data_IF_772363942529
#
_entry.id   IF_772363942529
#
_cell.length_a   1.000
_cell.length_b   1.000
_cell.length_c   1.000
_cell.angle_alpha   90.00
_cell.angle_beta   90.00
_cell.angle_gamma   90.00
#
_symmetry.space_group_name_H-M   'P 1'
#
loop_
_entity.id
_entity.type
_entity.pdbx_description
1 polymer ?
#
# COMPACT_ATOMS: atom_id res chain seq x y z
N UNK A 1 6.65 12.58 6.47
CA UNK A 1 7.43 11.76 7.27
C UNK A 1 7.52 10.19 6.50
N UNK A 2 8.45 9.08 6.53
CA UNK A 2 8.67 7.82 5.36
C UNK A 2 9.01 6.94 6.90
N UNK A 3 8.78 5.58 7.67
CA UNK A 3 8.71 4.74 8.61
C UNK A 3 8.17 3.18 7.70
N UNK A 4 8.82 2.06 8.73
CA UNK A 4 8.23 0.78 8.52
C UNK A 4 6.77 1.17 9.02
N UNK A 5 6.17 -0.24 8.37
CA UNK A 5 4.55 0.11 8.87
C UNK A 5 4.77 0.07 10.06
N UNK A 6 4.67 -1.48 10.47
CA UNK A 6 4.90 -1.89 12.43
C UNK A 6 5.49 -1.01 13.56
N UNK A 7 6.27 -0.16 13.05
CA UNK A 7 6.93 1.26 13.70
C UNK A 7 6.28 2.38 13.76
N UNK A 8 5.23 2.60 12.97
CA UNK A 8 4.50 3.72 12.71
C UNK A 8 3.20 4.15 13.66
N UNK A 9 2.48 3.41 14.58
CA UNK A 9 1.45 3.15 15.63
C UNK A 9 2.32 3.68 16.67
N UNK A 10 3.55 3.09 17.03
CA UNK A 10 4.19 4.02 18.06
C UNK A 10 4.83 5.57 18.00
N UNK A 11 5.06 5.62 16.66
CA UNK A 11 5.43 6.88 16.32
C UNK A 11 4.32 7.62 16.30
N UNK A 12 3.22 7.52 15.92
CA UNK A 12 1.94 8.45 15.85
C UNK A 12 1.70 8.36 17.27
N UNK A 13 1.43 7.71 18.09
CA UNK A 13 1.07 7.62 19.52
C UNK A 13 1.76 8.87 20.34
N UNK A 14 3.01 8.58 19.96
CA UNK A 14 4.02 9.77 20.63
C UNK A 14 4.12 11.10 20.44
N UNK A 15 4.09 11.19 19.08
CA UNK A 15 4.02 12.38 18.29
C UNK A 15 2.18 13.50 18.95
N UNK A 16 1.01 12.64 18.61
CA UNK A 16 -0.38 13.30 18.32
C UNK A 16 -0.31 13.14 20.25
N UNK A 17 -0.10 12.63 21.27
CA UNK A 17 0.61 12.73 22.65
C UNK A 17 1.05 14.15 22.77
N UNK A 18 2.12 14.09 22.52
CA UNK A 18 3.12 15.35 22.59
C UNK A 18 2.34 16.85 21.76
N UNK A 19 0.86 16.54 21.15
CA UNK A 19 0.65 17.60 20.56
C UNK A 19 -0.75 17.75 21.37
N UNK A 20 -0.94 17.24 22.05
CA UNK A 20 -2.35 16.82 22.59
C UNK A 20 -3.27 16.35 21.88
N UNK A 21 -3.07 16.29 20.78
CA UNK A 21 -4.09 15.40 19.91
C UNK A 21 -4.66 13.95 19.90
N UNK A 22 -5.37 13.54 19.40
CA UNK A 22 -6.11 12.10 19.53
C UNK A 22 -7.00 11.81 18.07
N UNK A 23 -6.36 10.59 17.90
CA UNK A 23 -6.03 10.07 16.67
C UNK A 23 -6.04 8.36 16.86
N UNK A 24 -6.44 7.90 17.88
CA UNK A 24 -6.24 6.63 18.30
C UNK A 24 -7.40 5.81 17.50
N UNK A 25 -8.30 5.73 17.29
CA UNK A 25 -9.03 4.96 16.24
C UNK A 25 -8.20 5.24 14.81
N UNK A 26 -7.91 5.78 14.51
CA UNK A 26 -6.86 5.66 13.21
C UNK A 26 -6.08 4.81 13.05
N UNK A 27 -5.26 5.44 14.16
CA UNK A 27 -3.94 4.17 14.66
C UNK A 27 -4.59 2.93 14.69
N UNK A 28 -5.40 2.38 15.31
CA UNK A 28 -6.03 1.09 16.05
C UNK A 28 -6.79 1.00 14.47
N UNK A 29 -7.46 1.50 13.64
CA UNK A 29 -7.66 1.00 11.72
C UNK A 29 -6.20 0.51 11.52
N UNK A 30 -5.44 1.26 11.55
CA UNK A 30 -3.75 1.00 11.12
C UNK A 30 -3.51 -0.23 11.15
N UNK A 31 -3.28 -0.80 12.77
CA UNK A 31 -2.68 -1.87 13.32
C UNK A 31 -3.43 -3.00 13.17
N UNK A 32 -4.91 -2.84 13.06
CA UNK A 32 -5.52 -3.84 12.92
C UNK A 32 -5.55 -3.79 11.14
N UNK A 33 -5.15 -3.71 10.01
CA UNK A 33 -5.07 -3.41 8.75
C UNK A 33 -3.83 -4.29 8.48
N UNK A 34 -2.94 -4.10 9.41
CA UNK A 34 -1.39 -4.48 8.89
C UNK A 34 -1.52 -6.52 9.58
N UNK A 35 -2.30 -6.21 11.03
CA UNK A 35 -2.51 -7.75 11.22
C UNK A 35 -3.34 -8.31 10.94
N UNK A 36 -4.16 -7.91 10.05
CA UNK A 36 -5.36 -9.03 8.78
C UNK A 36 -4.28 -9.03 7.67
N UNK A 37 -3.15 -8.37 7.15
CA UNK A 37 -2.31 -8.62 6.08
C UNK A 37 -1.17 -9.52 5.98
N UNK A 38 -0.99 -9.48 7.49
CA UNK A 38 0.45 -10.00 7.97
C UNK A 38 -0.13 -11.95 8.58
N UNK A 39 -1.58 -11.87 8.82
CA UNK A 39 -2.42 -13.07 8.87
C UNK A 39 -2.73 -13.79 7.11
N UNK A 40 -2.48 -13.24 6.03
CA UNK A 40 -2.63 -13.43 4.76
C UNK A 40 -1.19 -14.13 4.35
N UNK A 41 -0.18 -14.46 5.24
CA UNK A 41 1.29 -14.68 4.84
C UNK A 41 2.18 -13.11 4.29
N UNK A 42 1.62 -11.98 4.09
CA UNK A 42 2.38 -10.61 3.18
C UNK A 42 3.12 -10.21 4.58
N UNK A 43 4.21 -10.56 4.49
CA UNK A 43 5.26 -9.86 4.99
C UNK A 43 5.41 -8.07 4.88
N UNK A 44 4.41 -7.29 6.15
CA UNK A 44 4.39 -6.22 6.07
C UNK A 44 5.51 -5.33 7.06
N UNK A 45 6.57 -6.54 7.28
CA UNK A 45 8.02 -5.79 7.79
C UNK A 45 8.26 -5.00 7.19
N UNK A 46 8.10 -5.41 5.21
CA UNK A 46 9.07 -4.81 4.25
C UNK A 46 8.01 -3.55 3.82
N UNK A 47 6.89 -3.76 4.26
CA UNK A 47 5.60 -2.24 4.07
C UNK A 47 6.34 -0.81 4.42
N UNK A 48 6.14 0.34 3.88
CA UNK A 48 6.85 1.57 4.41
C UNK A 48 5.60 2.17 4.81
N UNK A 49 4.78 3.19 5.57
CA UNK A 49 4.66 4.71 5.33
C UNK A 49 4.52 5.25 5.32
N UNK A 50 4.43 6.45 4.66
CA UNK A 50 4.39 8.01 4.27
C UNK A 50 3.47 8.94 4.18
N UNK A 51 3.98 9.05 5.41
CA UNK A 51 2.84 10.75 5.44
C UNK A 51 2.53 11.70 4.09
N UNK A 52 3.35 11.83 3.33
CA UNK A 52 3.23 12.38 2.02
C UNK A 52 2.49 11.94 0.77
N UNK A 53 2.16 10.04 1.55
CA UNK A 53 1.36 9.73 0.11
C UNK A 53 0.46 9.63 -0.16
N UNK A 54 -0.40 10.59 -1.04
CA UNK A 54 -2.02 10.66 -0.86
C UNK A 54 -1.79 10.38 -2.75
N UNK A 55 -3.15 10.41 -3.08
CA UNK A 55 -3.17 10.28 -4.09
C UNK A 55 -3.79 11.86 -4.73
N UNK A 56 -3.36 11.89 -6.01
CA UNK A 56 -3.80 12.93 -6.77
C UNK A 56 -5.66 13.57 -7.02
N UNK A 57 -6.63 12.10 -7.19
CA UNK A 57 -7.89 12.30 -7.38
C UNK A 57 -8.50 12.16 -5.87
N UNK A 58 -8.78 12.89 -5.86
CA UNK A 58 -9.80 13.26 -4.32
C UNK A 58 -11.11 12.51 -3.90
N UNK A 59 -11.26 11.40 -4.65
CA UNK A 59 -12.02 9.76 -4.56
C UNK A 59 -11.49 9.18 -3.18
N UNK A 60 -10.55 9.15 -3.20
CA UNK A 60 -10.33 7.89 -1.73
C UNK A 60 -10.74 8.40 -0.43
N UNK A 61 -11.39 7.69 0.15
CA UNK A 61 -12.02 7.99 1.81
C UNK A 61 -11.06 7.54 2.69
N UNK A 62 -9.96 6.96 2.67
CA UNK A 62 -8.82 5.82 3.88
C UNK A 62 -7.79 5.26 2.94
N UNK A 63 -8.04 4.36 3.53
CA UNK A 63 -6.24 3.28 2.92
C UNK A 63 -6.49 3.38 1.66
N UNK A 64 -4.67 3.98 1.13
CA UNK A 64 -4.14 4.00 0.20
C UNK A 64 -2.84 3.25 0.06
N UNK A 65 -2.48 2.65 -0.95
CA UNK A 65 -1.23 1.81 -0.82
C UNK A 65 -0.70 1.27 -2.53
N UNK A 66 0.69 1.43 -2.57
CA UNK A 66 1.36 1.24 -3.75
C UNK A 66 1.78 -0.07 -3.83
N UNK A 67 2.00 -1.55 -4.68
CA UNK A 67 3.05 -2.50 -4.98
C UNK A 67 4.37 -1.89 -5.44
N UNK A 68 5.28 -1.98 -5.42
CA UNK A 68 6.31 -1.29 -5.82
C UNK A 68 7.15 -2.91 -5.83
N UNK A 69 8.08 -2.78 -7.01
CA UNK A 69 8.98 -4.15 -7.17
C UNK A 69 10.78 -3.73 -7.47
N UNK A 70 11.70 -4.34 -7.97
CA UNK A 70 12.51 -3.98 -8.22
C UNK A 70 12.72 -4.55 -9.78
N UNK A 71 13.81 -3.21 -10.24
CA UNK A 71 13.91 -3.10 -11.59
C UNK A 71 12.73 -2.32 -12.49
N UNK A 72 11.71 -1.69 -11.44
CA UNK A 72 11.22 -0.20 -11.69
C UNK A 72 11.84 1.35 -11.61
N UNK A 73 11.67 2.08 -12.02
CA UNK A 73 12.52 3.76 -11.72
C UNK A 73 11.66 4.62 -10.53
N UNK A 74 12.16 5.24 -10.31
CA UNK A 74 11.91 6.03 -8.86
C UNK A 74 10.48 6.67 -8.92
N UNK A 75 9.30 5.96 -8.40
CA UNK A 75 7.96 6.46 -8.13
C UNK A 75 7.40 5.97 -9.38
N UNK A 76 8.01 4.69 -10.10
CA UNK A 76 6.99 3.57 -10.34
C UNK A 76 6.39 2.77 -9.78
N UNK A 77 5.30 2.52 -9.93
CA UNK A 77 4.35 1.16 -8.86
C UNK A 77 3.93 0.26 -10.19
N UNK A 78 3.68 -1.18 -9.67
CA UNK A 78 2.99 -1.91 -10.41
C UNK A 78 1.65 -2.09 -10.24
N UNK A 79 1.25 -1.43 -8.86
CA UNK A 79 -0.28 -2.09 -8.62
C UNK A 79 -0.07 -0.55 -7.61
N UNK A 80 -1.71 0.12 -7.58
CA UNK A 80 -1.59 0.77 -6.69
C UNK A 80 -3.56 1.25 -6.49
N UNK A 81 -3.60 1.31 -4.99
CA UNK A 81 -5.23 1.32 -4.89
C UNK A 81 -5.63 1.80 -3.54
N UNK A 82 -7.14 1.58 -2.95
CA UNK A 82 -7.45 2.23 -1.95
C UNK A 82 -8.36 2.16 -1.58
N UNK A 83 -9.25 2.55 -0.58
CA UNK A 83 -10.53 2.95 -0.22
C UNK A 83 -11.36 3.97 -0.34
N UNK A 84 -12.33 3.83 -1.37
CA UNK A 84 -13.49 4.83 -1.82
C UNK A 84 -14.93 4.92 -1.62
N UNK A 85 -15.19 4.79 -0.91
CA UNK A 85 -16.39 4.70 -0.04
C UNK A 85 -17.54 6.03 -0.72
N UNK A 86 -16.88 7.02 -0.93
CA UNK A 86 -17.84 8.17 -1.20
C UNK A 86 -18.18 8.24 -3.12
N UNK A 87 -16.96 7.39 -4.20
CA UNK A 87 -17.39 7.54 -4.83
C UNK A 87 -18.52 7.01 -5.78
N UNK A 88 -19.27 5.58 -5.40
CA UNK A 88 -20.44 5.78 -6.31
C UNK A 88 -21.42 7.08 -5.97
N UNK A 89 -21.77 7.43 -4.51
CA UNK A 89 -22.27 8.59 -4.17
C UNK A 89 -22.42 9.90 -5.15
N UNK A 90 -21.30 9.89 -5.28
CA UNK A 90 -20.61 11.12 -6.23
C UNK A 90 -20.80 10.93 -7.63
N UNK A 91 -21.27 9.73 -8.29
CA UNK A 91 -21.48 9.27 -9.43
C UNK A 91 -23.06 9.00 -9.28
N UNK A 92 -23.93 9.31 -8.23
CA UNK A 92 -25.41 9.12 -8.63
C UNK A 92 -26.20 8.21 -7.93
N UNK A 93 -25.31 7.09 -7.21
CA UNK A 93 -26.41 6.12 -6.42
C UNK A 93 -26.61 6.67 -4.97
N UNK A 94 -27.87 6.54 -5.11
CA UNK A 94 -28.66 6.78 -4.12
C UNK A 94 -27.89 6.54 -2.43
N UNK A 95 -27.05 5.52 -2.62
CA UNK A 95 -26.31 4.59 -1.34
C UNK A 95 -25.05 5.04 -1.31
N UNK A 96 -24.96 5.16 -0.20
CA UNK A 96 -23.13 5.06 0.04
C UNK A 96 -22.96 3.46 0.24
N UNK A 97 -21.63 3.47 -0.49
CA UNK A 97 -21.71 1.92 -1.08
C UNK A 97 -20.37 1.71 -0.44
N UNK A 98 -19.80 0.75 0.60
CA UNK A 98 -18.13 0.86 0.79
C UNK A 98 -17.67 -0.05 -0.17
N UNK A 99 -16.41 0.90 -0.45
CA UNK A 99 -15.34 0.23 -1.55
C UNK A 99 -13.89 0.44 -1.55
N UNK A 100 -13.55 -0.78 -2.05
CA UNK A 100 -11.78 -1.03 -1.74
C UNK A 100 -11.86 -1.61 -2.93
N UNK A 101 -10.59 -1.01 -3.94
CA UNK A 101 -9.95 -2.05 -5.01
C UNK A 101 -8.37 -1.28 -5.33
N UNK A 102 -7.79 -1.87 -6.70
CA UNK A 102 -6.66 -1.69 -6.92
C UNK A 102 -6.76 -1.65 -8.66
N UNK A 103 -5.93 -0.74 -9.14
CA UNK A 103 -5.10 -1.14 -10.76
C UNK A 103 -3.57 -1.82 -10.68
N UNK A 104 -3.72 -2.42 -11.58
CA UNK A 104 -2.14 -2.86 -12.27
C UNK A 104 -1.96 -2.46 -13.20
N UNK A 105 -0.77 -2.46 -13.18
CA UNK A 105 -0.33 -2.25 -14.76
C UNK A 105 0.27 -3.22 -15.03
N UNK A 106 0.17 -3.80 -16.65
CA UNK A 106 0.31 -4.78 -16.52
C UNK A 106 2.06 -4.92 -17.67
N UNK A 107 2.48 -3.96 -18.35
CA UNK A 107 3.39 -4.02 -18.80
C UNK A 107 4.66 -3.58 -17.65
N UNK A 108 4.53 -2.77 -16.54
CA UNK A 108 5.20 -2.44 -15.44
C UNK A 108 5.58 -4.09 -14.83
N UNK A 109 4.18 -5.02 -14.35
CA UNK A 109 4.27 -5.86 -13.86
C UNK A 109 5.28 -7.07 -14.68
N UNK A 110 5.34 -6.42 -16.09
CA UNK A 110 6.21 -7.60 -17.08
C UNK A 110 7.61 -7.10 -16.70
N UNK A 111 8.03 -6.02 -17.23
CA UNK A 111 8.69 -5.33 -16.99
C UNK A 111 9.81 -5.72 -15.50
N UNK A 112 8.83 -5.81 -14.87
CA UNK A 112 9.78 -6.23 -13.13
C UNK A 112 10.03 -7.74 -12.64
N UNK A 113 9.18 -8.31 -13.51
CA UNK A 113 9.23 -10.09 -13.59
C UNK A 113 10.88 -10.21 -14.06
N UNK A 114 10.62 -9.38 -15.70
CA UNK A 114 12.25 -9.59 -16.36
C UNK A 114 13.52 -9.45 -15.79
N UNK A 115 13.72 -7.97 -14.91
CA UNK A 115 14.32 -7.66 -14.20
C UNK A 115 14.42 -8.47 -12.91
N UNK A 116 13.70 -9.73 -12.94
CA UNK A 116 14.01 -10.92 -11.55
C UNK A 116 14.66 -11.78 -11.82
N UNK A 117 14.29 -12.15 -13.35
CA UNK A 117 15.20 -13.36 -13.92
C UNK A 117 16.57 -12.81 -14.48
N UNK A 118 17.24 -13.15 -13.03
CA UNK A 118 18.62 -13.89 -13.14
C UNK A 118 18.52 -15.08 -13.52
N UNK A 119 18.80 -15.43 -14.51
CA UNK A 119 19.05 -17.16 -14.70
C UNK A 119 19.51 -17.97 -13.40
N UNK A 120 18.66 -18.83 -13.17
CA UNK A 120 19.62 -19.52 -12.06
C UNK A 120 20.77 -20.06 -12.65
N UNK A 121 22.18 -19.63 -12.47
CA UNK A 121 22.76 -20.33 -12.75
C UNK A 121 23.31 -22.05 -12.99
N UNK A 122 23.13 -22.86 -13.57
CA UNK A 122 23.84 -24.20 -13.35
C UNK A 122 22.41 -24.90 -13.86
N UNK A 123 22.48 -25.81 -15.02
CA UNK A 123 21.98 -26.94 -15.35
C UNK A 123 22.21 -26.91 -16.95
N UNK A 124 23.53 -27.67 -16.67
CA UNK A 124 24.40 -28.15 -18.33
C UNK A 124 23.78 -28.82 -19.45
N UNK A 125 23.73 -27.76 -20.47
CA UNK A 125 23.40 -28.80 -21.59
C UNK A 125 24.78 -28.30 -22.46
N UNK A 126 25.72 -29.54 -22.62
CA UNK A 126 26.54 -30.15 -23.30
C UNK A 126 27.06 -31.42 -23.01
N UNK A 127 26.74 -32.36 -23.74
CA UNK A 127 27.00 -33.82 -23.91
C UNK A 127 26.53 -34.51 -22.79
#
# INVERSE_FOLDING_TARGET
MSALAPEVPAILRKLTGAAGISIEPQIAAFEKRLELIAARGIDVSKARFDTGFGRKLEYYTGFVFELRAPGLDAGEHVAGGGRYDGLLKSLGSEKTVPAVGCAINVERLVRALDSGTTTPAGADANV
#
